data_IF_844408791727
#
_entry.id   IF_844408791727
#
_cell.length_a   1.000
_cell.length_b   1.000
_cell.length_c   1.000
_cell.angle_alpha   90.00
_cell.angle_beta   90.00
_cell.angle_gamma   90.00
#
_symmetry.space_group_name_H-M   'P 1'
#
loop_
_entity.id
_entity.type
_entity.pdbx_description
1 polymer ?
#
# COMPACT_ATOMS: atom_id res chain seq x y z
N UNK A 1 25.33 19.51 -24.49
CA UNK A 1 23.50 19.33 -24.35
C UNK A 1 23.93 17.94 -23.98
N UNK A 2 24.26 17.55 -23.01
CA UNK A 2 23.87 16.32 -22.73
C UNK A 2 21.98 15.51 -22.52
N UNK A 3 21.44 14.98 -23.28
CA UNK A 3 20.57 15.03 -22.69
C UNK A 3 20.46 13.32 -22.31
N UNK A 4 20.18 13.87 -20.82
CA UNK A 4 20.43 12.55 -19.72
C UNK A 4 19.18 12.07 -19.97
N UNK A 5 18.69 10.80 -20.85
CA UNK A 5 17.74 9.91 -20.85
C UNK A 5 17.81 9.37 -19.40
N UNK A 6 16.61 10.22 -18.37
CA UNK A 6 16.86 9.14 -17.26
C UNK A 6 15.77 7.55 -17.40
N UNK A 7 16.45 7.04 -17.82
CA UNK A 7 15.68 5.54 -17.98
C UNK A 7 14.02 5.62 -17.22
N UNK A 8 13.11 5.30 -17.93
CA UNK A 8 11.94 5.01 -17.27
C UNK A 8 12.21 3.90 -16.84
N UNK A 9 12.53 3.75 -15.41
CA UNK A 9 12.63 2.40 -15.00
C UNK A 9 11.16 2.12 -14.95
N UNK A 10 11.16 0.83 -16.18
CA UNK A 10 10.02 -0.33 -16.27
C UNK A 10 9.48 -1.03 -15.17
N UNK A 11 8.93 -0.34 -14.52
CA UNK A 11 8.39 -1.04 -13.01
C UNK A 11 7.33 -1.93 -13.57
N UNK A 12 8.44 -3.41 -13.90
CA UNK A 12 7.45 -4.79 -14.27
C UNK A 12 6.68 -4.63 -12.99
N UNK A 13 5.28 -4.46 -13.12
CA UNK A 13 4.12 -5.30 -11.90
C UNK A 13 4.19 -6.70 -12.11
N UNK A 14 5.00 -7.23 -11.65
CA UNK A 14 5.10 -8.85 -11.23
C UNK A 14 3.46 -9.43 -10.64
N UNK A 15 2.81 -9.19 -10.25
CA UNK A 15 1.17 -9.85 -9.71
C UNK A 15 0.58 -8.91 -8.92
N UNK A 16 -0.46 -9.11 -9.37
CA UNK A 16 -1.78 -8.12 -8.65
C UNK A 16 -2.31 -9.11 -7.84
N UNK A 17 -2.86 -8.39 -7.26
CA UNK A 17 -3.50 -9.13 -5.78
C UNK A 17 -4.69 -8.67 -5.91
N UNK A 18 -6.24 -9.02 -5.81
CA UNK A 18 -7.32 -7.96 -6.03
C UNK A 18 -8.36 -8.48 -5.11
N UNK A 19 -8.56 -7.77 -4.28
CA UNK A 19 -10.00 -8.18 -2.61
C UNK A 19 -10.86 -7.61 -3.65
N UNK A 20 -11.85 -8.63 -3.95
CA UNK A 20 -13.30 -8.54 -4.46
C UNK A 20 -14.58 -8.68 -3.46
N UNK A 21 -15.86 -8.39 -3.71
CA UNK A 21 -16.55 -8.81 -2.94
C UNK A 21 -17.04 -7.71 -1.95
N UNK A 22 -18.03 -8.16 -0.78
CA UNK A 22 -18.38 -7.02 0.12
C UNK A 22 -19.40 -5.90 -0.43
N UNK A 23 -20.01 -5.77 0.77
CA UNK A 23 -21.46 -3.98 0.19
C UNK A 23 -20.64 -2.98 0.29
N UNK A 24 -19.23 -2.66 0.62
CA UNK A 24 -18.32 -1.41 1.64
C UNK A 24 -16.92 -1.23 1.17
N UNK A 25 -17.29 0.02 0.28
CA UNK A 25 -15.65 -0.18 -0.10
C UNK A 25 -14.53 0.14 1.08
N UNK A 26 -15.17 0.37 2.11
CA UNK A 26 -14.29 0.82 3.42
C UNK A 26 -13.68 -0.61 3.85
N UNK A 27 -14.54 -1.66 3.83
CA UNK A 27 -13.70 -2.67 4.39
C UNK A 27 -12.99 -3.43 3.37
N UNK A 28 -12.97 -3.43 2.42
CA UNK A 28 -12.24 -3.66 0.83
C UNK A 28 -11.11 -3.10 1.57
N UNK A 29 -11.08 -1.54 1.34
CA UNK A 29 -9.94 -0.71 1.69
C UNK A 29 -9.13 -1.17 3.02
N UNK A 30 -9.46 -1.72 3.73
CA UNK A 30 -9.10 -1.82 5.18
C UNK A 30 -8.50 -3.47 5.13
N UNK A 31 -8.92 -4.19 4.60
CA UNK A 31 -7.75 -5.31 4.64
C UNK A 31 -7.60 -5.17 3.44
N UNK A 32 -7.26 -4.66 2.42
CA UNK A 32 -6.09 -4.50 1.56
C UNK A 32 -4.87 -3.16 2.42
N UNK A 33 -5.30 -2.80 2.90
CA UNK A 33 -4.00 -1.93 3.73
C UNK A 33 -3.49 -2.74 4.45
N UNK A 34 -4.08 -3.92 5.17
CA UNK A 34 -3.87 -4.73 5.57
C UNK A 34 -2.95 -5.61 5.33
N UNK A 35 -3.42 -6.38 4.33
CA UNK A 35 -2.56 -7.27 3.56
C UNK A 35 -1.28 -6.52 3.18
N UNK A 36 -1.11 -5.31 2.44
CA UNK A 36 -0.20 -4.78 1.92
C UNK A 36 0.78 -4.70 2.89
N UNK A 37 0.58 -3.99 4.69
CA UNK A 37 1.60 -3.70 5.14
C UNK A 37 2.24 -5.53 5.93
N UNK A 38 1.41 -6.12 5.49
CA UNK A 38 1.97 -7.91 5.77
C UNK A 38 2.85 -7.93 4.86
N UNK A 39 2.50 -7.62 3.05
CA UNK A 39 3.34 -7.77 2.32
C UNK A 39 4.65 -7.06 1.89
N UNK A 40 4.81 -5.41 2.10
CA UNK A 40 5.69 -4.44 1.96
C UNK A 40 7.56 -5.13 2.99
N UNK A 41 7.11 -5.42 4.37
CA UNK A 41 7.90 -6.13 4.74
C UNK A 41 9.18 -7.09 4.00
N UNK A 42 8.75 -7.43 2.69
CA UNK A 42 9.28 -8.78 2.44
C UNK A 42 11.05 -8.09 1.59
N UNK A 43 11.57 -8.64 2.21
CA UNK A 43 12.83 -8.30 1.35
C UNK A 43 12.86 -7.80 0.13
N UNK A 44 12.42 -9.20 -1.03
CA UNK A 44 12.18 -9.12 -2.49
C UNK A 44 11.44 -8.11 -3.01
N UNK A 45 10.50 -7.43 -2.17
CA UNK A 45 10.20 -6.59 -2.28
C UNK A 45 10.36 -4.62 -2.95
N UNK A 46 9.75 -4.30 -4.20
CA UNK A 46 10.03 -2.99 -4.08
C UNK A 46 8.87 -1.98 -3.44
N UNK A 47 8.20 -2.34 -3.63
CA UNK A 47 6.56 -1.67 -3.62
C UNK A 47 5.16 -2.44 -3.73
N UNK A 48 4.48 -1.69 -2.93
CA UNK A 48 3.21 -2.49 -2.90
C UNK A 48 1.91 -1.09 -3.11
N UNK A 49 1.53 -0.90 -4.51
CA UNK A 49 0.67 0.10 -5.18
C UNK A 49 -0.62 -0.33 -4.63
N UNK A 50 -1.30 0.51 -4.16
CA UNK A 50 -3.07 0.03 -4.08
C UNK A 50 -3.81 1.13 -4.86
N UNK A 51 -4.04 -0.04 -5.84
CA UNK A 51 -5.35 0.72 -7.36
C UNK A 51 -7.00 0.76 -7.29
N UNK A 52 -7.40 1.16 -7.28
CA UNK A 52 -8.96 0.85 -6.65
C UNK A 52 -9.30 1.75 -5.35
N UNK A 53 -8.22 1.84 -4.63
CA UNK A 53 -8.81 2.54 -3.11
C UNK A 53 -8.67 4.18 -3.06
N UNK A 54 -9.94 4.33 -2.76
CA UNK A 54 -9.96 5.82 -2.78
C UNK A 54 -9.35 5.99 -1.49
N UNK A 55 -8.96 7.71 -1.38
CA UNK A 55 -8.53 8.16 0.12
C UNK A 55 -9.72 8.30 1.41
N UNK A 56 -9.06 8.11 2.03
CA UNK A 56 -10.45 8.21 3.17
C UNK A 56 -9.99 9.94 3.90
N UNK A 57 -10.79 10.64 3.80
CA UNK A 57 -10.74 12.02 4.00
C UNK A 57 -11.66 12.45 4.82
N UNK A 58 -11.67 13.76 5.96
CA UNK A 58 -12.22 14.18 6.63
C UNK A 58 -13.12 15.61 5.96
N UNK A 59 -14.29 15.32 5.54
CA UNK A 59 -14.88 16.54 5.05
C UNK A 59 -15.82 17.25 6.29
N UNK A 60 -15.86 18.41 6.15
CA UNK A 60 -15.93 19.55 7.09
C UNK A 60 -17.41 20.09 6.21
N UNK A 61 -18.91 20.09 6.82
CA UNK A 61 -19.71 20.70 5.90
C UNK A 61 -19.69 21.69 6.91
N UNK A 62 -19.57 23.14 6.49
CA UNK A 62 -19.67 24.31 6.85
C UNK A 62 -21.40 24.57 6.74
N UNK A 63 -21.89 25.20 8.22
CA UNK A 63 -23.46 25.79 8.51
C UNK A 63 -23.11 27.28 8.21
N UNK A 64 -23.45 27.86 7.25
CA UNK A 64 -23.27 29.29 7.21
C UNK A 64 -24.32 30.27 8.29
N UNK A 65 -25.77 29.11 8.59
CA UNK A 65 -26.20 30.75 8.98
C UNK A 65 -25.23 30.14 10.72
N UNK A 66 -24.62 29.33 11.29
CA UNK A 66 -23.67 29.20 12.67
C UNK A 66 -22.40 29.99 12.79
N UNK A 67 -21.97 30.11 11.08
CA UNK A 67 -20.85 31.00 11.20
C UNK A 67 -21.46 32.54 11.01
N UNK A 68 -22.30 32.65 10.56
CA UNK A 68 -22.61 34.16 10.54
C UNK A 68 -22.84 34.65 12.18
N UNK A 69 -23.78 33.88 12.96
CA UNK A 69 -24.23 33.96 14.16
C UNK A 69 -22.75 34.26 15.08
N UNK A 70 -21.81 33.34 14.88
CA UNK A 70 -20.68 33.71 15.66
C UNK A 70 -19.53 34.23 15.10
N UNK A 71 -19.78 35.09 14.42
CA UNK A 71 -19.16 36.15 13.73
C UNK A 71 -18.11 35.68 12.68
N UNK A 72 -18.06 34.37 12.57
CA UNK A 72 -16.49 33.79 11.82
C UNK A 72 -16.74 33.42 10.22
N UNK A 73 -15.41 34.13 9.83
CA UNK A 73 -15.24 34.05 8.43
C UNK A 73 -14.87 32.83 7.79
N UNK A 74 -15.04 32.20 6.57
CA UNK A 74 -14.45 30.94 5.77
C UNK A 74 -12.51 31.61 5.80
N UNK A 75 -12.42 32.43 6.03
CA UNK A 75 -10.63 32.49 6.19
C UNK A 75 -10.11 31.95 7.54
N UNK A 76 -11.10 32.70 8.29
CA UNK A 76 -10.68 32.14 9.75
C UNK A 76 -10.72 30.52 9.56
N UNK A 77 -12.00 30.05 9.28
CA UNK A 77 -11.85 28.73 9.12
C UNK A 77 -10.39 28.12 8.69
N UNK A 78 -10.15 28.66 7.75
CA UNK A 78 -9.08 28.06 6.59
C UNK A 78 -7.67 28.28 7.35
N UNK A 79 -7.16 29.39 7.62
CA UNK A 79 -6.23 29.81 8.56
C UNK A 79 -6.06 28.72 9.72
N UNK A 80 -6.96 28.21 10.63
CA UNK A 80 -7.18 27.71 11.73
C UNK A 80 -6.97 26.00 11.38
N UNK A 81 -7.67 25.85 10.44
CA UNK A 81 -7.16 24.58 10.08
C UNK A 81 -5.82 24.37 9.12
N UNK A 82 -5.24 25.01 8.49
CA UNK A 82 -4.14 25.08 7.87
C UNK A 82 -2.97 25.41 9.32
N UNK A 83 -3.47 25.87 10.23
CA UNK A 83 -2.17 26.31 10.95
C UNK A 83 -2.46 25.07 12.21
N UNK A 84 -3.20 24.52 12.13
CA UNK A 84 -3.25 23.08 13.06
C UNK A 84 -2.83 22.03 12.20
N UNK A 85 -2.54 21.94 11.20
CA UNK A 85 -2.56 20.80 10.32
C UNK A 85 -0.97 21.08 9.91
N UNK A 86 -0.18 21.40 10.76
CA UNK A 86 1.15 21.52 10.00
C UNK A 86 2.61 20.18 11.09
N UNK A 87 2.38 19.31 10.20
CA UNK A 87 3.95 18.81 10.61
C UNK A 87 4.87 20.18 10.37
N UNK A 88 5.57 19.89 11.81
CA UNK A 88 6.71 20.56 11.90
C UNK A 88 8.14 19.81 12.10
N UNK A 89 8.69 20.10 11.35
CA UNK A 89 10.46 19.30 11.37
C UNK A 89 11.23 19.52 12.23
N UNK A 90 10.96 19.05 13.72
CA UNK A 90 11.90 19.26 14.84
C UNK A 90 13.71 19.54 14.67
N UNK A 91 13.92 18.88 13.19
CA UNK A 91 15.21 19.10 12.81
C UNK A 91 15.97 17.55 13.42
N UNK A 92 17.33 17.32 13.44
CA UNK A 92 17.94 15.95 13.17
C UNK A 92 18.58 16.22 14.38
N UNK A 93 18.27 15.41 15.28
CA UNK A 93 19.07 15.01 16.37
C UNK A 93 20.43 13.91 15.90
N UNK A 94 21.75 14.05 16.08
CA UNK A 94 22.74 13.66 16.24
C UNK A 94 23.16 12.98 17.53
N UNK A 95 22.89 11.44 17.63
CA UNK A 95 23.40 11.30 18.50
C UNK A 95 24.88 10.10 19.01
N UNK A 96 25.44 10.76 17.94
CA UNK A 96 27.21 9.98 17.53
C UNK A 96 27.02 8.76 17.80
N UNK A 97 25.76 8.02 17.43
CA UNK A 97 25.66 6.70 16.82
C UNK A 97 24.76 6.59 15.38
N UNK A 98 23.95 7.63 15.63
CA UNK A 98 22.86 7.79 14.58
C UNK A 98 22.28 9.00 14.05
N UNK A 99 21.97 9.56 13.17
CA UNK A 99 20.92 10.64 12.85
C UNK A 99 19.60 10.41 12.90
N UNK A 100 18.52 10.88 14.20
CA UNK A 100 17.20 10.89 13.87
C UNK A 100 16.21 11.73 13.18
N UNK A 101 15.61 12.00 12.93
CA UNK A 101 14.77 12.89 12.32
C UNK A 101 13.89 13.06 13.49
N UNK A 102 13.33 14.36 14.18
CA UNK A 102 12.64 14.33 14.52
C UNK A 102 11.45 15.52 14.56
N UNK A 103 10.11 14.39 14.21
CA UNK A 103 9.13 15.25 13.74
C UNK A 103 8.06 15.33 14.96
N UNK A 104 7.63 16.43 15.12
CA UNK A 104 6.50 16.68 15.82
C UNK A 104 4.96 16.35 14.82
N UNK A 105 4.61 15.47 15.55
CA UNK A 105 3.32 15.08 14.93
C UNK A 105 2.41 16.49 14.86
N UNK A 106 1.50 16.69 13.89
CA UNK A 106 0.29 17.37 13.99
C UNK A 106 -0.49 16.97 15.36
N UNK A 107 -1.28 17.90 15.76
CA UNK A 107 -2.37 18.03 16.52
C UNK A 107 -3.37 16.69 16.44
N UNK A 108 -3.59 16.60 15.00
CA UNK A 108 -4.85 15.99 14.07
C UNK A 108 -4.29 14.64 14.67
N UNK A 109 -4.76 13.66 14.98
CA UNK A 109 -4.93 12.19 15.37
C UNK A 109 -6.50 11.76 14.99
N UNK A 110 -7.11 12.31 15.22
CA UNK A 110 -8.26 11.65 15.32
C UNK A 110 -9.37 12.84 14.98
N UNK A 111 -10.84 12.32 14.67
CA UNK A 111 -11.67 13.43 14.02
C UNK A 111 -12.44 13.78 15.19
N UNK A 112 -11.91 13.70 16.44
CA UNK A 112 -12.34 14.52 18.09
C UNK A 112 -11.35 15.96 17.92
N UNK A 113 -10.38 15.72 17.54
CA UNK A 113 -9.42 16.76 17.80
C UNK A 113 -9.69 17.76 16.55
N UNK A 114 -10.35 17.33 15.24
CA UNK A 114 -10.92 18.24 14.39
C UNK A 114 -12.28 19.19 14.96
N UNK A 115 -12.60 18.46 15.84
CA UNK A 115 -14.12 19.30 16.50
C UNK A 115 -13.90 20.19 17.34
N UNK A 116 -12.43 20.04 18.07
CA UNK A 116 -11.54 20.97 19.09
C UNK A 116 -10.94 21.99 18.27
N UNK A 117 -10.72 21.98 17.09
CA UNK A 117 -9.44 23.16 16.49
C UNK A 117 -10.49 24.77 16.71
N UNK A 118 -10.18 26.05 17.28
CA UNK A 118 -10.22 26.72 17.83
C UNK A 118 -10.03 27.84 16.51
N UNK A 119 -11.46 27.95 15.76
CA UNK A 119 -11.36 29.01 14.62
C UNK A 119 -11.32 30.72 14.86
N UNK A 120 -12.38 30.63 16.61
CA UNK A 120 -11.98 32.30 16.87
C UNK A 120 -11.99 32.02 18.20
N UNK A 121 -11.43 32.84 18.49
CA UNK A 121 -11.09 33.73 20.35
C UNK A 121 -11.59 34.74 20.34
N UNK A 122 -12.74 35.15 21.15
CA UNK A 122 -13.15 36.05 21.80
C UNK A 122 -12.92 36.16 22.91
N UNK A 123 -12.78 37.72 23.52
CA UNK A 123 -12.68 37.77 25.30
C UNK A 123 -13.70 36.79 26.22
N UNK A 124 -15.05 36.34 25.55
CA UNK A 124 -15.84 35.98 26.62
C UNK A 124 -16.17 34.43 25.81
N UNK A 125 -15.58 33.74 24.85
CA UNK A 125 -15.87 32.54 24.11
C UNK A 125 -15.09 32.06 23.29
N UNK A 126 -14.76 30.87 23.43
CA UNK A 126 -13.59 30.25 22.22
C UNK A 126 -15.05 29.26 21.29
N UNK A 127 -14.92 29.77 20.04
CA UNK A 127 -15.30 29.17 18.76
C UNK A 127 -14.92 28.07 18.52
N UNK A 128 -14.96 27.01 18.24
CA UNK A 128 -14.69 25.84 17.62
C UNK A 128 -15.20 25.35 16.52
N UNK A 129 -14.45 24.72 15.61
CA UNK A 129 -15.16 23.59 13.89
C UNK A 129 -16.49 23.44 14.26
N UNK A 130 -16.12 22.55 15.73
CA UNK A 130 -17.32 22.04 15.49
C UNK A 130 -18.43 22.30 15.58
N UNK A 131 -18.57 23.82 16.13
CA UNK A 131 -19.61 24.73 16.57
C UNK A 131 -19.83 25.39 15.51
N UNK A 132 -19.55 25.24 14.30
CA UNK A 132 -19.91 26.13 12.92
C UNK A 132 -19.73 25.02 11.68
N UNK A 133 -18.91 23.64 11.87
CA UNK A 133 -19.43 22.36 10.64
C UNK A 133 -19.69 21.27 11.45
N UNK A 134 -19.90 20.27 10.38
CA UNK A 134 -20.08 19.23 10.76
C UNK A 134 -19.12 18.44 9.99
N UNK A 135 -18.40 17.72 11.00
CA UNK A 135 -17.70 16.65 9.91
C UNK A 135 -17.70 15.11 9.80
N UNK A 136 -17.57 15.17 8.93
CA UNK A 136 -18.13 13.73 8.13
C UNK A 136 -16.78 12.74 7.59
N UNK A 137 -16.31 11.44 8.16
CA UNK A 137 -15.29 10.26 7.44
C UNK A 137 -16.09 10.36 5.95
N UNK A 138 -15.26 10.30 5.34
CA UNK A 138 -15.80 10.32 3.98
C UNK A 138 -14.62 9.40 3.18
N UNK A 139 -15.00 9.27 1.58
CA UNK A 139 -14.30 8.89 0.79
C UNK A 139 -13.55 10.44 -0.30
N UNK A 140 -12.45 10.56 -0.93
CA UNK A 140 -11.98 11.71 -1.83
C UNK A 140 -13.02 10.85 -3.28
N UNK A 141 -13.61 11.70 -4.16
CA UNK A 141 -13.12 11.22 -5.84
C UNK A 141 -12.97 10.45 -5.96
N UNK A 142 -13.06 8.86 -6.72
CA UNK A 142 -11.79 7.93 -7.45
C UNK A 142 -11.21 8.66 -8.19
N UNK A 143 -9.84 8.40 -8.52
CA UNK A 143 -9.25 8.83 -9.28
C UNK A 143 -8.66 7.52 -10.03
N UNK A 144 -8.98 6.29 -9.53
CA UNK A 144 -8.77 5.19 -10.03
C UNK A 144 -9.95 4.14 -10.02
N UNK A 145 -9.93 3.13 -11.01
CA UNK A 145 -11.16 2.10 -10.80
C UNK A 145 -10.39 0.61 -10.82
N UNK A 146 -10.27 -0.04 -10.14
CA UNK A 146 -10.26 -1.55 -10.12
C UNK A 146 -11.60 -2.31 -10.21
N UNK A 147 -11.27 -3.54 -11.22
CA UNK A 147 -12.87 -4.00 -11.29
C UNK A 147 -12.12 -5.68 -11.81
N UNK A 148 -12.58 -6.85 -11.02
CA UNK A 148 -12.33 -7.82 -11.54
C UNK A 148 -13.34 -8.97 -11.68
N UNK A 149 -13.63 -9.49 -13.08
CA UNK A 149 -14.81 -10.31 -13.18
C UNK A 149 -16.20 -8.86 -13.25
N UNK A 150 -15.99 -8.23 -13.65
CA UNK A 150 -17.13 -6.96 -13.74
C UNK A 150 -17.41 -6.65 -12.20
N UNK A 151 -16.71 -7.06 -11.23
CA UNK A 151 -17.23 -6.88 -9.64
C UNK A 151 -16.01 -5.61 -9.17
N UNK A 152 -16.28 -4.51 -8.47
CA UNK A 152 -15.31 -3.39 -7.80
C UNK A 152 -14.14 -4.45 -6.84
N UNK A 153 -13.44 -3.80 -7.26
CA UNK A 153 -12.16 -4.22 -6.72
C UNK A 153 -11.27 -3.41 -5.86
N UNK A 154 -10.94 -4.00 -4.52
CA UNK A 154 -9.30 -3.09 -4.38
C UNK A 154 -8.04 -3.61 -4.61
N UNK A 155 -7.05 -3.92 -5.74
CA UNK A 155 -5.87 -4.05 -5.89
C UNK A 155 -4.48 -3.66 -5.39
N UNK A 156 -3.67 -4.42 -4.89
CA UNK A 156 -2.66 -4.19 -4.95
C UNK A 156 -1.33 -4.76 -6.31
N UNK A 157 -1.20 -3.97 -6.52
CA UNK A 157 -0.21 -3.85 -7.45
C UNK A 157 1.41 -4.13 -6.82
N UNK A 158 1.85 -5.04 -7.00
CA UNK A 158 3.71 -5.66 -6.22
C UNK A 158 4.50 -5.31 -7.31
N UNK A 159 5.35 -4.68 -6.80
CA UNK A 159 6.86 -4.92 -8.03
C UNK A 159 7.84 -5.34 -7.08
N UNK A 160 8.89 -6.04 -7.84
CA UNK A 160 10.01 -6.77 -6.98
C UNK A 160 10.84 -5.58 -7.57
N UNK A 161 12.41 -6.14 -6.52
CA UNK A 161 13.33 -5.54 -6.95
C UNK A 161 13.90 -6.27 -7.98
N UNK A 162 14.77 -5.49 -8.88
CA UNK A 162 15.10 -6.13 -9.86
C UNK A 162 16.33 -7.42 -9.54
N UNK A 163 17.14 -7.67 -8.28
CA UNK A 163 17.58 -8.87 -8.08
C UNK A 163 16.89 -9.72 -7.53
N UNK A 164 15.73 -9.96 -7.26
CA UNK A 164 14.98 -10.30 -6.74
C UNK A 164 14.76 -11.89 -6.90
N UNK A 165 14.36 -12.55 -6.54
CA UNK A 165 13.95 -14.09 -6.81
C UNK A 165 12.75 -14.10 -6.79
N UNK A 166 12.06 -14.50 -8.05
CA UNK A 166 10.60 -13.99 -8.18
C UNK A 166 9.98 -14.81 -7.53
N UNK A 167 10.82 -16.23 -7.80
CA UNK A 167 9.73 -17.83 -7.19
C UNK A 167 9.97 -17.90 -5.67
N UNK A 168 10.97 -17.26 -4.92
CA UNK A 168 11.08 -16.87 -4.05
C UNK A 168 10.31 -16.02 -2.89
N UNK A 169 9.59 -14.77 -3.83
CA UNK A 169 8.96 -13.58 -3.66
C UNK A 169 7.65 -14.69 -3.37
N UNK A 170 7.15 -14.93 -4.60
CA UNK A 170 6.27 -15.69 -4.82
C UNK A 170 5.17 -16.51 -3.96
N UNK A 171 6.75 -17.27 -3.35
CA UNK A 171 6.08 -18.26 -2.16
C UNK A 171 6.08 -17.63 -0.80
N UNK A 172 6.70 -16.52 -0.53
CA UNK A 172 6.53 -15.68 0.54
C UNK A 172 5.03 -15.14 0.71
N UNK A 173 4.91 -14.68 -0.41
CA UNK A 173 3.20 -13.89 -0.43
C UNK A 173 2.39 -14.81 -0.97
N UNK A 174 2.53 -16.16 -1.17
CA UNK A 174 1.18 -17.10 -0.90
C UNK A 174 1.27 -17.48 0.35
N UNK A 175 2.03 -17.91 0.92
CA UNK A 175 2.39 -18.13 2.87
C UNK A 175 1.72 -17.14 3.46
N UNK A 176 1.50 -15.62 3.21
CA UNK A 176 1.10 -14.57 3.95
C UNK A 176 -0.48 -14.49 3.14
N UNK A 177 -0.70 -15.51 2.12
CA UNK A 177 -2.15 -14.83 1.49
C UNK A 177 -2.65 -16.15 2.31
N UNK A 178 -2.26 -17.36 2.45
CA UNK A 178 -3.22 -18.71 2.72
C UNK A 178 -3.26 -18.44 4.26
N UNK A 179 -2.48 -17.37 5.54
CA UNK A 179 -2.89 -17.42 6.44
C UNK A 179 -4.03 -16.32 6.46
N UNK A 180 -3.76 -15.04 5.71
CA UNK A 180 -4.74 -13.84 5.67
C UNK A 180 -6.09 -14.14 4.94
N UNK A 181 -6.31 -15.36 3.93
CA UNK A 181 -7.63 -15.99 3.64
C UNK A 181 -8.56 -16.15 4.68
N UNK A 182 -7.94 -17.08 5.70
CA UNK A 182 -8.16 -17.42 7.17
C UNK A 182 -8.75 -16.18 7.83
N UNK A 183 -8.51 -15.23 7.68
CA UNK A 183 -8.63 -13.91 8.39
C UNK A 183 -9.76 -13.28 7.90
N UNK A 184 -10.14 -13.64 7.06
CA UNK A 184 -11.27 -12.74 5.72
C UNK A 184 -12.83 -13.10 5.96
N UNK A 185 -13.48 -12.04 6.39
CA UNK A 185 -14.73 -11.83 6.29
C UNK A 185 -15.02 -13.16 4.88
N UNK A 186 -16.47 -14.01 4.88
CA UNK A 186 -16.89 -14.56 3.96
C UNK A 186 -17.45 -14.08 2.64
N UNK A 187 -17.70 -12.76 3.22
CA UNK A 187 -18.27 -11.87 2.00
C UNK A 187 -16.93 -11.34 1.11
N UNK A 188 -16.00 -11.56 1.38
CA UNK A 188 -14.76 -10.68 0.41
C UNK A 188 -13.95 -11.77 0.00
N UNK A 189 -13.30 -11.83 -1.05
CA UNK A 189 -12.28 -12.89 -1.23
C UNK A 189 -10.93 -12.64 -2.25
N UNK A 190 -9.91 -12.70 -2.68
CA UNK A 190 -9.10 -12.64 -3.08
C UNK A 190 -9.01 -13.24 -4.27
N UNK A 191 -8.49 -12.72 -5.60
CA UNK A 191 -8.30 -13.00 -6.81
C UNK A 191 -6.81 -12.75 -7.28
N UNK A 192 -5.84 -13.35 -7.34
CA UNK A 192 -4.58 -13.32 -8.08
C UNK A 192 -4.49 -13.72 -9.45
N UNK A 193 -4.05 -12.45 -9.94
CA UNK A 193 -3.68 -12.60 -11.65
C UNK A 193 -2.47 -11.42 -11.55
N UNK A 194 -1.88 -12.05 -13.03
CA UNK A 194 -0.68 -11.54 -13.41
C UNK A 194 0.45 -12.30 -12.67
N UNK A 195 0.62 -13.69 -12.15
CA UNK A 195 0.96 -14.32 -11.34
C UNK A 195 2.22 -15.53 -12.47
N UNK A 196 3.22 -14.98 -13.35
CA UNK A 196 4.15 -15.74 -14.14
C UNK A 196 5.30 -16.98 -13.51
N UNK A 197 5.11 -16.73 -12.17
CA UNK A 197 5.94 -17.37 -11.57
C UNK A 197 5.35 -18.91 -11.36
N UNK A 198 4.20 -18.79 -11.86
CA UNK A 198 3.55 -20.46 -12.25
C UNK A 198 4.44 -21.30 -13.10
N UNK A 199 4.63 -20.28 -13.45
CA UNK A 199 5.07 -20.69 -15.42
C UNK A 199 6.75 -21.03 -15.50
N UNK A 200 7.27 -19.89 -14.90
CA UNK A 200 8.64 -19.70 -14.31
C UNK A 200 9.29 -20.79 -13.57
N UNK A 201 8.18 -21.30 -12.63
CA UNK A 201 8.17 -22.82 -11.58
C UNK A 201 8.65 -23.99 -12.80
N UNK A 202 7.46 -24.39 -13.39
CA UNK A 202 7.40 -25.05 -14.32
C UNK A 202 8.71 -25.35 -15.45
N UNK A 203 8.90 -24.62 -15.81
CA UNK A 203 10.50 -24.50 -16.91
C UNK A 203 11.27 -24.60 -16.17
N UNK A 204 11.31 -24.59 -14.96
CA UNK A 204 13.20 -24.69 -14.21
C UNK A 204 12.43 -26.05 -13.79
N UNK A 205 11.43 -26.73 -12.82
CA UNK A 205 11.51 -28.04 -13.19
C UNK A 205 11.63 -28.67 -14.35
N UNK A 206 11.13 -28.21 -15.39
CA UNK A 206 11.09 -29.50 -16.82
C UNK A 206 13.09 -29.23 -16.99
N UNK A 207 13.59 -28.19 -17.06
CA UNK A 207 15.00 -27.92 -17.10
C UNK A 207 15.77 -28.64 -16.28
N UNK A 208 16.02 -28.73 -15.28
CA UNK A 208 16.00 -29.36 -14.18
C UNK A 208 15.56 -31.55 -14.45
N UNK A 209 14.95 -31.48 -14.49
CA UNK A 209 14.29 -32.71 -15.07
C UNK A 209 15.02 -33.66 -16.54
N UNK A 210 15.16 -32.58 -17.69
CA UNK A 210 16.10 -32.77 -18.57
C UNK A 210 17.41 -32.88 -18.63
N UNK A 211 18.42 -31.94 -18.05
CA UNK A 211 19.29 -31.97 -17.12
C UNK A 211 19.91 -33.42 -16.51
N UNK A 212 18.84 -33.54 -15.94
CA UNK A 212 19.48 -35.00 -14.92
C UNK A 212 19.47 -36.24 -15.65
N UNK A 213 18.16 -36.38 -16.44
CA UNK A 213 17.95 -37.31 -17.64
C UNK A 213 19.20 -37.53 -18.55
N UNK A 214 19.79 -36.30 -19.03
CA UNK A 214 20.90 -36.42 -19.91
C UNK A 214 22.52 -36.83 -18.79
N UNK A 215 22.29 -36.34 -18.05
CA UNK A 215 23.58 -36.29 -16.99
C UNK A 215 23.39 -38.11 -16.81
N UNK A 216 22.66 -38.45 -16.47
CA UNK A 216 22.84 -39.79 -15.87
C UNK A 216 23.39 -40.90 -16.95
N UNK A 217 22.64 -40.59 -17.97
CA UNK A 217 23.37 -41.72 -19.49
C UNK A 217 24.51 -41.64 -19.77
N UNK A 218 25.30 -39.84 -19.81
CA UNK A 218 26.57 -39.96 -19.92
C UNK A 218 27.70 -40.33 -18.33
N UNK A 219 27.07 -40.06 -17.68
CA UNK A 219 27.84 -40.28 -16.84
C UNK A 219 28.28 -42.16 -16.69
N UNK A 220 26.94 -42.87 -16.68
CA UNK A 220 26.93 -44.25 -16.74
C UNK A 220 27.81 -44.57 -17.46
N UNK A 221 27.51 -43.99 -19.37
CA UNK A 221 28.57 -44.62 -20.44
C UNK A 221 29.75 -44.36 -20.11
N UNK A 222 30.30 -43.21 -19.74
CA UNK A 222 31.50 -43.04 -19.34
C UNK A 222 32.15 -43.57 -18.01
N UNK A 223 31.81 -44.15 -16.85
CA UNK A 223 32.23 -44.86 -16.01
C UNK A 223 32.24 -46.19 -16.86
N UNK A 224 31.06 -46.76 -17.49
CA UNK A 224 31.39 -47.99 -18.02
C UNK A 224 32.57 -48.08 -19.09
N UNK A 225 33.07 -47.39 -20.09
CA UNK A 225 34.08 -47.26 -20.70
C UNK A 225 35.22 -46.99 -20.17
N UNK A 226 35.32 -46.81 -18.83
CA UNK A 226 36.57 -46.61 -18.42
C UNK A 226 36.78 -48.34 -17.62
N UNK A 227 35.97 -48.98 -17.17
CA UNK A 227 36.22 -50.02 -16.31
C UNK A 227 36.39 -51.23 -17.78
N UNK A 228 36.12 -50.70 -19.28
CA UNK A 228 36.70 -52.07 -20.28
C UNK A 228 38.01 -51.57 -20.49
N UNK A 229 38.67 -51.18 -20.68
CA UNK A 229 39.62 -50.73 -20.59
C UNK A 229 41.20 -50.92 -20.14
N UNK A 230 41.40 -52.61 -20.24
CA UNK A 230 42.01 -53.69 -19.17
C UNK A 230 42.25 -54.46 -20.51
#
# INVERSE_FOLDING_TARGET
ITSRLVGSEMCIRDRNISIVGGSSVRQKVFYARELKDRIEPIEQILEVRMTGAPEEVLEGVIDKAKMKSYGVTLSDIYNSVASNNLIIPGGKQDTGRGSFNIEVPSIIESAKDVYSIPVKVSKDAIVTLGDVATIKRTFKDFTSYARVNGQDAVTLEISLRESANAIDASNAIRDILSKFKDELPENLSIVISNDDTVYASLMVKELNGNIIAAVVPVSYTHLRAHETTC
#
